data_IF_490694525598
#
_entry.id   IF_490694525598
#
_cell.length_a   1.000
_cell.length_b   1.000
_cell.length_c   1.000
_cell.angle_alpha   90.00
_cell.angle_beta   90.00
_cell.angle_gamma   90.00
#
_symmetry.space_group_name_H-M   'P 1'
#
loop_
_entity.id
_entity.type
_entity.pdbx_description
1 polymer ?
#
# COMPACT_ATOMS: atom_id res chain seq x y z
N UNK A 1 -7.25 -5.41 15.42
CA UNK A 1 -5.48 -5.08 14.57
C UNK A 1 -5.72 -4.10 13.98
N UNK A 2 -4.55 -3.40 14.44
CA UNK A 2 -4.62 -2.06 13.44
C UNK A 2 -3.87 -2.33 12.22
N UNK A 3 -4.29 -1.32 10.87
CA UNK A 3 -3.91 -0.89 9.82
C UNK A 3 -3.48 0.66 9.59
N UNK A 4 -2.67 0.74 9.06
CA UNK A 4 -2.35 2.23 8.58
C UNK A 4 -3.13 2.45 7.81
N UNK A 5 -4.42 3.85 7.11
CA UNK A 5 -4.20 3.76 5.59
C UNK A 5 -3.70 4.60 5.40
N UNK A 6 -2.63 4.53 3.84
CA UNK A 6 -2.02 5.33 3.19
C UNK A 6 -2.67 5.23 1.57
N UNK A 7 -2.52 6.59 1.32
CA UNK A 7 -3.88 6.97 -0.38
C UNK A 7 -3.23 8.89 -0.49
N UNK A 8 -3.70 9.28 -2.06
CA UNK A 8 -3.45 10.10 -2.65
C UNK A 8 -1.79 10.28 -2.62
N UNK A 9 -1.01 9.54 -2.86
CA UNK A 9 0.08 9.64 -3.56
C UNK A 9 0.46 10.10 -4.52
N UNK A 10 1.65 11.09 -4.98
CA UNK A 10 1.92 11.92 -5.74
C UNK A 10 3.45 11.42 -6.35
N UNK A 11 3.46 10.90 -7.82
CA UNK A 11 4.84 10.51 -8.67
C UNK A 11 5.49 12.51 -8.14
N UNK A 12 6.46 12.44 -7.93
CA UNK A 12 7.37 13.91 -8.42
C UNK A 12 8.34 13.35 -8.65
N UNK A 13 8.62 13.25 -9.96
CA UNK A 13 9.84 13.02 -10.95
C UNK A 13 11.08 13.81 -10.56
N UNK A 14 12.64 13.87 -10.77
CA UNK A 14 13.55 14.18 -10.82
C UNK A 14 13.44 15.40 -11.88
N UNK A 15 14.19 16.77 -11.38
CA UNK A 15 14.06 18.05 -12.05
C UNK A 15 14.98 17.83 -13.24
N UNK A 16 15.95 16.47 -13.35
CA UNK A 16 17.07 16.57 -14.70
C UNK A 16 15.98 15.12 -15.37
N UNK A 17 16.03 16.11 -16.87
CA UNK A 17 15.20 15.56 -17.52
C UNK A 17 15.93 13.68 -17.19
N UNK A 18 17.41 13.60 -17.24
CA UNK A 18 18.08 12.81 -18.11
C UNK A 18 17.67 11.19 -16.86
N UNK A 19 17.22 11.86 -15.59
CA UNK A 19 17.16 11.25 -14.43
C UNK A 19 15.42 10.70 -14.01
N UNK A 20 14.77 11.70 -14.69
CA UNK A 20 13.46 11.48 -14.96
C UNK A 20 12.47 10.32 -15.50
N UNK A 21 13.64 10.50 -16.86
CA UNK A 21 13.47 9.29 -17.70
C UNK A 21 13.49 7.77 -17.22
N UNK A 22 14.90 7.67 -16.81
CA UNK A 22 15.13 6.21 -15.67
C UNK A 22 14.44 6.15 -14.77
N UNK A 23 13.86 7.06 -13.89
CA UNK A 23 12.75 6.84 -13.32
C UNK A 23 11.38 6.25 -13.50
N UNK A 24 10.74 6.74 -14.47
CA UNK A 24 9.95 6.42 -15.44
C UNK A 24 10.03 5.14 -15.80
N UNK A 25 11.40 4.63 -16.61
CA UNK A 25 11.65 2.95 -17.24
C UNK A 25 11.54 2.38 -16.21
N UNK A 26 12.12 2.80 -14.43
CA UNK A 26 12.30 1.70 -13.63
C UNK A 26 10.79 1.33 -13.20
N UNK A 27 9.92 2.39 -12.95
CA UNK A 27 8.69 2.44 -12.39
C UNK A 27 7.56 1.60 -13.16
N UNK A 28 7.92 1.37 -14.52
CA UNK A 28 6.80 0.66 -15.86
C UNK A 28 7.58 -0.75 -15.61
N UNK A 29 8.87 -1.29 -15.70
CA UNK A 29 9.37 -2.26 -15.09
C UNK A 29 8.96 -3.04 -14.09
N UNK A 30 8.83 -1.98 -12.95
CA UNK A 30 8.48 -2.47 -11.30
C UNK A 30 6.64 -2.80 -11.67
N UNK A 31 6.00 -1.96 -12.49
CA UNK A 31 4.61 -2.72 -12.86
C UNK A 31 4.68 -3.85 -13.83
N UNK A 32 5.42 -3.94 -14.87
CA UNK A 32 5.20 -5.45 -15.62
C UNK A 32 5.55 -6.32 -14.61
N UNK A 33 6.46 -5.99 -13.61
CA UNK A 33 6.92 -7.47 -12.57
C UNK A 33 6.32 -7.77 -11.88
N UNK A 34 5.24 -6.68 -11.46
CA UNK A 34 3.83 -6.82 -10.27
C UNK A 34 2.76 -7.77 -11.13
N UNK A 35 2.60 -6.99 -11.78
CA UNK A 35 1.51 -7.50 -12.97
C UNK A 35 1.85 -9.11 -13.42
N UNK A 36 2.99 -9.69 -13.61
CA UNK A 36 3.60 -10.52 -14.01
C UNK A 36 2.92 -11.88 -13.16
N UNK A 37 2.77 -11.39 -11.59
CA UNK A 37 2.55 -12.31 -10.49
C UNK A 37 1.37 -12.16 -10.91
N UNK A 38 0.15 -12.15 -11.22
CA UNK A 38 -1.42 -11.64 -11.24
C UNK A 38 -2.09 -13.08 -11.76
N UNK A 39 -2.40 -13.67 -10.25
CA UNK A 39 -2.92 -14.81 -10.16
C UNK A 39 -4.42 -14.84 -11.54
N UNK A 40 -4.12 -15.60 -12.53
CA UNK A 40 -5.30 -15.32 -13.26
C UNK A 40 -6.27 -17.08 -13.92
N UNK A 41 -7.09 -16.87 -12.75
CA UNK A 41 -7.91 -18.23 -13.68
C UNK A 41 -7.50 -18.94 -14.73
N UNK A 42 -6.96 -20.51 -15.37
CA UNK A 42 -6.83 -20.84 -16.36
C UNK A 42 -8.10 -20.87 -17.24
N UNK A 43 -7.97 -20.25 -18.54
CA UNK A 43 -9.45 -19.28 -19.22
C UNK A 43 -9.45 -18.07 -19.18
N UNK A 44 -8.98 -17.48 -17.87
CA UNK A 44 -9.44 -16.39 -17.75
C UNK A 44 -8.80 -14.90 -18.14
N UNK A 45 -9.12 -14.33 -18.01
CA UNK A 45 -8.47 -12.61 -18.53
C UNK A 45 -8.13 -11.49 -17.00
N UNK A 46 -6.95 -10.85 -17.74
CA UNK A 46 -6.56 -9.89 -16.71
C UNK A 46 -7.28 -8.38 -16.86
N UNK A 47 -7.92 -8.64 -15.32
CA UNK A 47 -8.46 -7.02 -15.17
C UNK A 47 -8.15 -6.40 -14.01
N UNK A 48 -8.77 -4.99 -14.21
CA UNK A 48 -8.40 -3.83 -12.98
C UNK A 48 -8.48 -5.56 -11.60
N UNK A 49 -9.03 -5.76 -11.65
CA UNK A 49 -9.17 -6.10 -9.69
C UNK A 49 -8.02 -7.37 -9.80
N UNK A 50 -7.83 -7.95 -10.63
CA UNK A 50 -6.45 -9.04 -10.84
C UNK A 50 -5.13 -8.38 -10.49
N UNK A 51 -5.30 -7.10 -11.29
CA UNK A 51 -3.68 -5.95 -10.93
C UNK A 51 -3.98 -5.45 -9.57
N UNK A 52 -5.04 -5.13 -9.27
CA UNK A 52 -4.80 -4.87 -7.90
C UNK A 52 -4.39 -5.62 -6.83
N UNK A 53 -5.35 -6.99 -6.97
CA UNK A 53 -4.62 -7.87 -6.09
C UNK A 53 -3.52 -8.18 -6.12
N UNK A 54 -2.94 -8.61 -6.96
CA UNK A 54 -1.17 -8.86 -7.75
C UNK A 54 -0.52 -7.76 -6.32
N UNK A 55 -0.78 -6.15 -6.92
CA UNK A 55 -0.58 -4.90 -6.42
C UNK A 55 -0.36 -4.55 -4.92
N UNK A 56 -1.44 -5.56 -4.72
CA UNK A 56 -1.58 -5.17 -3.28
C UNK A 56 -0.63 -6.52 -1.95
N UNK A 57 -0.46 -7.82 -2.86
CA UNK A 57 0.10 -8.42 -2.13
C UNK A 57 1.22 -7.90 -2.25
N UNK A 58 1.90 -7.18 -3.12
CA UNK A 58 3.58 -6.88 -3.43
C UNK A 58 3.32 -5.24 -2.69
N UNK A 59 2.32 -4.85 -2.12
CA UNK A 59 2.37 -3.00 -1.38
C UNK A 59 2.75 -2.34 -2.57
N UNK A 60 2.31 -2.07 -3.72
CA UNK A 60 2.72 -1.88 -4.89
C UNK A 60 1.74 -0.89 -5.42
N UNK A 61 2.17 0.62 -5.57
CA UNK A 61 1.43 1.24 -6.18
C UNK A 61 1.27 1.41 -7.55
N UNK A 62 0.60 1.46 -8.35
CA UNK A 62 0.70 1.88 -9.97
C UNK A 62 -0.55 2.67 -10.28
N UNK A 63 -1.54 3.01 -9.61
CA UNK A 63 -2.48 3.98 -9.41
C UNK A 63 -2.88 5.06 -8.64
N UNK A 64 -2.98 6.00 -9.07
CA UNK A 64 -2.79 7.23 -8.14
C UNK A 64 -3.90 7.23 -6.79
N UNK A 65 -4.87 6.71 -7.43
CA UNK A 65 -6.36 6.42 -6.50
C UNK A 65 -6.21 5.25 -5.65
N UNK A 66 -4.96 4.56 -6.17
CA UNK A 66 -5.25 2.95 -4.71
C UNK A 66 -4.56 3.69 -3.61
N UNK A 67 -5.06 2.79 -2.77
CA UNK A 67 -5.17 2.59 -0.69
C UNK A 67 -4.54 1.72 -0.71
N UNK A 68 -3.39 2.00 0.07
CA UNK A 68 -3.00 0.64 1.17
C UNK A 68 -3.38 0.78 2.75
N UNK A 69 -3.40 -0.44 2.84
CA UNK A 69 -3.48 -0.92 4.32
C UNK A 69 -2.63 -1.91 4.84
N UNK A 70 -1.05 -1.21 5.31
CA UNK A 70 -0.22 -2.38 5.75
C UNK A 70 -0.59 -2.52 7.31
N UNK A 71 -0.80 -3.27 7.42
CA UNK A 71 -0.95 -3.89 9.08
C UNK A 71 0.36 -3.54 9.98
N UNK A 72 0.20 -2.75 11.20
CA UNK A 72 1.45 -2.11 11.90
C UNK A 72 1.32 -3.24 13.02
N UNK A 73 2.41 -3.76 12.82
CA UNK A 73 2.69 -4.94 13.81
C UNK A 73 3.64 -4.86 15.17
N UNK A 74 3.74 -3.66 15.22
CA UNK A 74 4.14 -2.72 16.51
C UNK A 74 2.85 -2.66 17.28
N UNK A 75 1.90 -2.05 16.68
CA UNK A 75 0.72 -1.48 17.30
C UNK A 75 0.46 -2.78 17.60
N UNK A 76 -0.14 -3.84 19.26
CA UNK A 76 -1.11 -4.29 20.07
C UNK A 76 -1.60 -3.73 20.66
N UNK A 77 -2.68 -3.35 21.38
CA UNK A 77 -3.23 -3.39 21.81
C UNK A 77 -3.69 -4.09 23.10
N UNK A 78 -3.09 -3.56 24.61
CA UNK A 78 -3.07 -4.45 25.47
C UNK A 78 -4.32 -4.94 25.93
N UNK A 79 -5.31 -4.19 26.19
CA UNK A 79 -6.88 -4.52 26.67
C UNK A 79 -7.57 -4.52 25.58
N UNK A 80 -8.79 -5.29 26.17
CA UNK A 80 -10.12 -5.65 24.84
C UNK A 80 -11.45 -5.21 25.89
N UNK A 81 -12.50 -4.45 24.86
CA UNK A 81 -13.38 -3.99 25.86
C UNK A 81 -13.51 -1.99 26.19
N UNK A 82 -12.71 -1.86 25.98
CA UNK A 82 -11.94 0.04 26.21
C UNK A 82 -12.17 0.47 25.19
N UNK A 83 -11.93 1.91 25.15
CA UNK A 83 -11.78 2.91 24.08
C UNK A 83 -10.01 3.19 24.43
N UNK A 84 -9.32 2.79 23.30
CA UNK A 84 -7.91 2.81 24.17
C UNK A 84 -6.89 3.94 24.35
N UNK A 85 -6.69 4.12 25.92
CA UNK A 85 -5.77 5.63 25.43
C UNK A 85 -4.31 5.53 25.07
N UNK A 86 -3.68 6.40 24.87
CA UNK A 86 -2.71 6.39 24.70
C UNK A 86 -1.29 6.17 25.54
N UNK A 87 -1.11 5.73 26.27
CA UNK A 87 -1.08 4.81 27.70
C UNK A 87 -1.10 3.17 27.25
N UNK A 88 -2.11 3.53 26.88
CA UNK A 88 -2.08 1.60 26.31
C UNK A 88 -1.22 1.01 25.24
N UNK A 89 -0.08 2.10 24.67
CA UNK A 89 0.19 1.72 23.87
C UNK A 89 2.18 2.13 24.14
N UNK A 90 2.66 0.61 24.07
CA UNK A 90 4.17 1.45 23.81
C UNK A 90 4.62 2.05 22.92
N UNK A 91 4.02 2.72 22.01
CA UNK A 91 4.60 3.61 21.06
C UNK A 91 3.29 4.48 21.18
N UNK A 92 4.06 6.02 20.58
CA UNK A 92 3.33 7.25 20.44
C UNK A 92 2.52 7.05 19.20
N UNK A 93 1.20 7.26 19.14
CA UNK A 93 0.06 7.64 18.37
C UNK A 93 -0.15 8.74 18.04
N UNK A 94 0.63 8.97 17.29
CA UNK A 94 -0.67 10.26 16.53
C UNK A 94 -1.46 9.95 15.67
N UNK A 95 -2.96 10.52 15.81
CA UNK A 95 -3.96 9.77 15.53
C UNK A 95 -4.27 9.20 14.09
N UNK A 96 -4.09 8.09 14.52
CA UNK A 96 -4.63 6.85 13.13
C UNK A 96 -5.67 6.93 13.67
N UNK A 97 -6.80 6.71 12.56
CA UNK A 97 -8.12 6.36 12.49
C UNK A 97 -8.21 5.10 12.91
N UNK A 98 -8.73 4.70 13.42
CA UNK A 98 -9.31 3.43 14.02
C UNK A 98 -10.73 3.36 13.46
N UNK A 99 -10.91 2.81 12.23
CA UNK A 99 -12.23 2.26 11.61
C UNK A 99 -12.15 0.54 12.23
N UNK A 100 -13.62 0.77 12.96
CA UNK A 100 -13.79 -0.67 13.37
C UNK A 100 -14.55 -1.28 12.70
#
# INVERSE_FOLDING_TARGET
>A
MYHKLLYSFQFTPSSNPRTATKQKQRFERSVRRVLKDENINPGGTSSTSTKLAAARKRKFLFLDSQKLRPRVKHLHYKKSGLIPDQDDYNARILLMIVQN
#
